data_IF_818828859066
#
_entry.id   IF_818828859066
#
_cell.length_a   1.000
_cell.length_b   1.000
_cell.length_c   1.000
_cell.angle_alpha   90.00
_cell.angle_beta   90.00
_cell.angle_gamma   90.00
#
_symmetry.space_group_name_H-M   'P 1'
#
loop_
_entity.id
_entity.type
_entity.pdbx_description
1 polymer ?
#
# COMPACT_ATOMS: atom_id res chain seq x y z
N UNK A 1 -14.16 10.61 10.05
CA UNK A 1 -13.35 10.86 9.58
C UNK A 1 -12.74 10.24 8.40
N UNK A 2 -13.25 11.06 6.57
CA UNK A 2 -12.17 10.08 5.52
C UNK A 2 -10.74 10.24 5.89
N UNK A 3 -10.82 8.63 5.48
CA UNK A 3 -9.06 8.83 5.81
C UNK A 3 -8.95 8.45 3.76
N UNK A 4 -7.48 9.07 3.40
CA UNK A 4 -7.54 8.50 2.01
C UNK A 4 -7.18 7.16 1.61
N UNK A 5 -7.60 6.52 2.84
CA UNK A 5 -7.90 4.72 2.50
C UNK A 5 -9.41 4.61 2.39
N UNK A 6 -10.40 5.42 2.36
CA UNK A 6 -11.73 5.04 2.37
C UNK A 6 -12.01 5.25 0.73
N UNK A 7 -10.83 6.34 -0.16
CA UNK A 7 -10.84 5.56 -1.77
C UNK A 7 -10.46 4.68 -2.45
N UNK A 8 -10.07 3.51 -1.56
CA UNK A 8 -9.43 2.54 -1.80
C UNK A 8 -10.88 1.40 -1.81
N UNK A 9 -10.79 -0.20 -2.77
CA UNK A 9 -11.70 -0.86 -2.25
C UNK A 9 -11.19 -1.39 -0.62
N UNK A 10 -12.58 -1.93 -0.09
CA UNK A 10 -12.31 -2.53 1.46
C UNK A 10 -11.81 -3.68 1.43
N UNK A 11 -11.45 -3.78 0.65
CA UNK A 11 -10.29 -5.27 0.39
C UNK A 11 -8.79 -4.67 0.93
N UNK A 12 -8.52 -4.26 -0.18
CA UNK A 12 -7.18 -3.66 -0.18
C UNK A 12 -6.46 -2.64 0.09
N UNK A 13 -7.43 -2.09 1.06
CA UNK A 13 -7.42 -0.81 2.40
C UNK A 13 -7.04 -1.76 3.52
N UNK A 14 -8.03 -3.44 3.47
CA UNK A 14 -7.81 -3.55 5.10
C UNK A 14 -6.61 -4.40 4.82
N UNK A 15 -5.80 -4.39 3.76
CA UNK A 15 -4.37 -5.12 3.35
C UNK A 15 -3.25 -4.58 4.20
N UNK A 16 -3.18 -3.37 2.96
CA UNK A 16 -2.69 -2.15 2.96
C UNK A 16 -2.34 -1.63 4.96
N UNK A 17 -3.39 -1.66 5.29
CA UNK A 17 -3.44 -0.88 7.12
C UNK A 17 -3.23 -2.11 7.73
N UNK A 18 -3.28 -3.38 7.31
CA UNK A 18 -2.96 -4.46 7.91
C UNK A 18 -1.26 -4.37 7.74
N UNK A 19 -0.83 -4.05 7.36
CA UNK A 19 0.95 -4.21 6.83
C UNK A 19 1.55 -3.59 7.22
N UNK A 20 0.98 -2.14 6.72
CA UNK A 20 1.90 -0.91 7.58
C UNK A 20 1.38 -0.87 8.99
N UNK A 21 0.70 -1.32 9.48
CA UNK A 21 0.31 -1.68 11.06
C UNK A 21 1.14 -2.46 11.63
N UNK A 22 1.63 -3.26 10.94
CA UNK A 22 2.70 -4.73 11.64
C UNK A 22 3.95 -4.06 11.25
N UNK A 23 4.27 -3.17 10.33
CA UNK A 23 6.01 -2.89 9.37
C UNK A 23 6.08 -1.54 9.84
N UNK A 24 5.40 -0.78 9.96
CA UNK A 24 5.71 0.75 9.80
C UNK A 24 3.95 1.97 10.79
N UNK A 25 3.86 1.18 11.78
CA UNK A 25 2.63 2.05 12.08
C UNK A 25 2.95 3.28 12.14
N UNK A 26 4.17 3.95 12.13
CA UNK A 26 4.38 6.07 12.28
C UNK A 26 3.82 5.93 10.52
N UNK A 27 4.05 5.59 9.71
CA UNK A 27 3.51 5.60 7.98
C UNK A 27 1.96 5.61 8.08
N UNK A 28 1.88 4.60 8.77
CA UNK A 28 0.23 4.50 9.07
C UNK A 28 -0.18 5.50 9.56
N UNK A 29 -0.13 6.05 10.68
CA UNK A 29 -0.29 6.76 12.05
C UNK A 29 0.21 8.37 10.74
N UNK A 30 1.13 8.30 9.74
CA UNK A 30 0.98 9.73 9.10
C UNK A 30 0.36 9.41 8.10
N UNK A 31 -0.32 9.05 6.74
CA UNK A 31 -1.20 8.47 5.70
C UNK A 31 -2.80 8.82 6.76
N UNK A 32 -2.99 8.37 7.93
CA UNK A 32 -4.35 8.54 8.40
C UNK A 32 -4.85 10.25 8.41
N UNK A 33 -3.74 10.72 8.74
CA UNK A 33 -3.98 11.89 8.94
C UNK A 33 -3.82 12.81 7.87
N UNK A 34 -4.16 12.41 5.99
CA UNK A 34 -4.11 13.32 5.23
C UNK A 34 -5.03 12.51 4.20
N UNK A 35 -5.70 13.52 3.47
CA UNK A 35 -6.38 12.80 2.25
C UNK A 35 -5.32 12.34 0.94
N UNK A 36 -3.91 12.41 0.74
CA UNK A 36 -2.86 12.32 -0.10
C UNK A 36 -1.75 11.61 0.59
N UNK A 37 -0.87 10.91 -0.29
CA UNK A 37 0.12 10.49 0.51
C UNK A 37 1.43 11.54 -0.36
N UNK A 38 2.62 11.59 0.12
CA UNK A 38 4.18 12.31 -0.22
C UNK A 38 4.12 11.14 -1.29
N UNK A 39 5.22 11.74 -1.95
CA UNK A 39 6.00 10.73 -2.86
C UNK A 39 6.67 9.78 -2.06
N UNK A 40 7.57 10.46 -1.11
CA UNK A 40 8.38 9.69 0.03
C UNK A 40 7.70 8.56 0.63
N UNK A 41 6.39 9.14 1.15
CA UNK A 41 5.49 7.69 1.57
C UNK A 41 4.77 7.03 0.52
N UNK A 42 4.50 7.57 -0.72
CA UNK A 42 4.70 6.52 -1.19
C UNK A 42 5.17 5.24 -1.86
N UNK A 43 6.84 5.64 -1.91
CA UNK A 43 8.28 5.03 -2.04
C UNK A 43 8.20 3.82 -0.81
N UNK A 44 7.68 4.79 0.28
CA UNK A 44 7.77 3.81 1.98
C UNK A 44 6.60 2.84 1.72
N UNK A 45 5.54 3.19 0.96
CA UNK A 45 4.41 1.69 0.95
C UNK A 45 4.65 0.96 -0.19
N UNK A 46 5.45 1.35 -1.22
CA UNK A 46 5.69 0.37 -2.44
C UNK A 46 6.80 -0.65 -1.52
N UNK A 47 7.57 -0.31 -0.67
CA UNK A 47 8.82 -0.77 0.11
C UNK A 47 8.19 -1.92 0.82
N UNK A 48 7.40 -1.45 1.73
CA UNK A 48 6.73 -2.48 2.84
C UNK A 48 5.76 -3.44 2.39
N UNK A 49 4.88 -3.40 0.95
CA UNK A 49 3.90 -3.97 0.50
C UNK A 49 4.91 -5.06 -0.59
N UNK A 50 5.93 -4.52 -1.11
CA UNK A 50 6.84 -5.02 -1.88
C UNK A 50 7.40 -6.29 -1.46
N UNK A 51 8.32 -5.81 0.03
CA UNK A 51 8.75 -7.05 1.35
C UNK A 51 7.58 -8.23 1.58
N UNK A 52 6.50 -7.21 1.66
CA UNK A 52 5.44 -8.20 2.34
C UNK A 52 5.41 -9.50 0.98
N UNK A 53 4.64 -8.58 -0.41
CA UNK A 53 4.58 -10.02 -1.53
C UNK A 53 6.25 -10.69 -1.43
N UNK A 54 6.90 -10.24 -1.53
CA UNK A 54 8.33 -11.38 -1.49
C UNK A 54 8.20 -12.01 -0.61
N UNK A 55 8.17 -12.23 0.88
CA UNK A 55 7.68 -13.20 1.84
C UNK A 55 6.57 -14.17 1.15
N UNK A 56 5.72 -13.61 0.56
CA UNK A 56 4.48 -14.70 0.05
C UNK A 56 4.60 -15.04 -1.22
N UNK A 57 6.03 -15.26 -1.86
CA UNK A 57 6.31 -16.07 -3.23
C UNK A 57 6.60 -17.95 -2.83
N UNK A 58 5.43 -18.51 -3.67
CA UNK A 58 5.41 -19.86 -3.51
C UNK A 58 6.42 -20.38 -4.39
N UNK A 59 6.60 -21.59 -4.53
CA UNK A 59 7.29 -22.87 -5.29
C UNK A 59 7.53 -21.98 -7.03
N UNK A 60 8.68 -21.55 -7.13
CA UNK A 60 8.57 -21.14 -8.36
C UNK A 60 8.60 -19.46 -8.76
N UNK A 61 8.24 -18.98 -7.68
CA UNK A 61 8.13 -17.73 -7.56
C UNK A 61 6.55 -16.88 -8.32
N UNK A 62 5.75 -17.43 -7.87
CA UNK A 62 4.38 -17.53 -8.35
C UNK A 62 3.99 -17.11 -6.82
N UNK A 63 3.39 -15.81 -7.12
CA UNK A 63 2.46 -14.97 -5.70
C UNK A 63 1.31 -16.48 -5.32
N UNK A 64 1.39 -16.48 -3.84
CA UNK A 64 0.60 -17.43 -3.36
C UNK A 64 -0.90 -16.47 -3.53
N UNK A 65 -2.28 -17.17 -2.90
CA UNK A 65 -2.96 -16.29 -2.81
C UNK A 65 -3.42 -14.94 -1.70
N UNK A 66 -2.11 -14.83 -0.87
CA UNK A 66 -1.97 -13.60 -0.12
C UNK A 66 -0.99 -12.51 -0.76
N UNK A 67 -0.18 -13.00 -1.21
CA UNK A 67 0.90 -12.36 -2.22
C UNK A 67 -0.10 -11.70 -3.55
N UNK A 68 -0.84 -12.29 -3.98
CA UNK A 68 -1.47 -11.64 -5.49
C UNK A 68 -2.57 -10.68 -4.65
N UNK A 69 -2.99 -10.98 -3.71
CA UNK A 69 -3.74 -10.03 -3.01
C UNK A 69 -3.04 -8.64 -2.39
N UNK A 70 -1.86 -8.46 -2.33
CA UNK A 70 -1.00 -7.30 -1.54
C UNK A 70 -0.27 -6.79 -2.93
N UNK A 71 -0.35 -7.54 -4.01
CA UNK A 71 0.55 -6.85 -5.13
C UNK A 71 -1.27 -5.85 -6.04
N UNK A 72 -2.66 -7.02 -5.85
CA UNK A 72 -3.56 -6.41 -6.54
C UNK A 72 -3.33 -4.45 -5.41
N UNK A 73 -3.36 -4.90 -4.10
CA UNK A 73 -3.86 -3.55 -3.07
C UNK A 73 -2.68 -2.58 -3.55
N UNK A 74 -1.62 -3.05 -3.87
CA UNK A 74 -0.18 -2.26 -4.28
C UNK A 74 -0.56 -1.54 -5.76
N UNK A 75 -1.16 -2.21 -6.67
CA UNK A 75 -1.57 -1.56 -8.09
C UNK A 75 -2.79 -1.08 -7.77
N UNK A 76 -4.03 -0.61 -6.91
CA UNK A 76 -4.82 -0.39 -6.38
C UNK A 76 -4.27 1.26 -5.92
N UNK A 77 -3.57 1.28 -5.01
CA UNK A 77 -2.84 2.58 -4.70
C UNK A 77 -2.14 3.29 -5.60
N UNK A 78 -1.26 2.66 -6.11
CA UNK A 78 -0.35 3.36 -7.12
C UNK A 78 -2.00 4.12 -8.25
N UNK A 79 -2.52 3.17 -9.00
CA UNK A 79 -3.47 3.92 -9.47
C UNK A 79 -4.20 5.13 -9.19
N UNK A 80 -4.83 4.72 -7.77
CA UNK A 80 -5.31 6.19 -7.10
C UNK A 80 -4.53 7.40 -6.90
N UNK A 81 -2.65 7.24 -6.68
CA UNK A 81 -2.35 8.32 -6.32
C UNK A 81 -1.22 7.72 -7.10
N UNK A 82 -0.94 8.33 -8.52
CA UNK A 82 0.10 8.18 -9.61
C UNK A 82 1.20 9.00 -9.06
N UNK A 83 2.64 8.48 -9.19
CA UNK A 83 3.73 8.98 -8.66
C UNK A 83 3.89 10.65 -9.51
N UNK A 84 3.40 10.57 -10.82
CA UNK A 84 3.39 11.71 -11.88
C UNK A 84 2.26 12.46 -11.30
N UNK A 85 1.35 12.64 -10.25
CA UNK A 85 0.57 13.25 -9.54
C UNK A 85 0.99 14.08 -8.43
N UNK A 86 2.27 13.18 -7.59
CA UNK A 86 2.42 13.57 -6.63
C UNK A 86 4.00 14.07 -6.56
N UNK A 87 4.26 14.27 -7.66
CA UNK A 87 5.54 14.80 -7.90
C UNK A 87 5.72 16.47 -8.43
N UNK A 88 4.30 16.64 -8.46
CA UNK A 88 3.74 18.29 -9.16
C UNK A 88 3.30 19.34 -7.81
N UNK A 89 3.13 18.41 -6.51
CA UNK A 89 2.70 18.76 -5.70
C UNK A 89 2.88 19.79 -4.33
#
# INVERSE_FOLDING_TARGET
>A
MTTMFDDLPAEFRDVVVELLGQRDPELLGALLKQSKPTLEQQEAVIDILGDAFTEHLGAGHEPTVRGALIDNALGAFLTRWPAEELADS
#
